data_IF_813318964013
#
_entry.id   IF_813318964013
#
_cell.length_a   1.000
_cell.length_b   1.000
_cell.length_c   1.000
_cell.angle_alpha   90.00
_cell.angle_beta   90.00
_cell.angle_gamma   90.00
#
_symmetry.space_group_name_H-M   'P 1'
#
loop_
_entity.id
_entity.type
_entity.pdbx_description
1 polymer ?
#
# COMPACT_ATOMS: atom_id res chain seq x y z
N UNK A 1 -1.46 27.37 2.15
CA UNK A 1 -0.69 28.30 1.42
C UNK A 1 -0.37 29.04 2.52
N UNK A 2 -0.84 29.73 3.49
CA UNK A 2 -0.63 30.70 4.40
C UNK A 2 -0.48 30.29 5.70
N UNK A 3 -0.40 28.51 6.41
CA UNK A 3 0.33 28.09 6.99
C UNK A 3 1.30 27.71 6.98
N UNK A 4 1.87 27.57 5.92
CA UNK A 4 3.25 27.26 5.59
C UNK A 4 3.87 28.86 5.63
N UNK A 5 3.44 29.51 5.94
CA UNK A 5 4.23 31.51 5.70
C UNK A 5 3.92 32.07 7.11
N UNK A 6 3.20 31.43 7.97
CA UNK A 6 2.81 31.50 9.19
C UNK A 6 4.52 31.10 10.00
N UNK A 7 4.84 32.30 10.70
CA UNK A 7 6.01 32.26 11.85
C UNK A 7 5.22 31.22 12.94
N UNK A 8 6.48 30.63 13.90
CA UNK A 8 6.01 29.89 14.84
C UNK A 8 4.91 30.90 15.96
N UNK A 9 4.36 30.43 16.34
CA UNK A 9 3.26 30.92 17.27
C UNK A 9 2.19 32.63 16.98
N UNK A 10 2.79 32.53 15.41
CA UNK A 10 1.55 34.09 14.31
C UNK A 10 0.80 33.04 13.76
N UNK A 11 -0.49 33.80 13.35
CA UNK A 11 -1.44 33.27 12.58
C UNK A 11 -1.66 34.19 11.05
N UNK A 12 -1.50 33.54 10.16
CA UNK A 12 -1.95 34.35 8.30
C UNK A 12 -2.74 33.93 7.96
N UNK A 13 -4.00 35.08 8.40
CA UNK A 13 -5.37 34.87 7.32
C UNK A 13 -5.56 35.43 6.16
N UNK A 14 -6.43 34.88 5.37
CA UNK A 14 -6.16 35.07 4.12
C UNK A 14 -8.27 35.06 3.62
N UNK A 15 -8.43 36.74 3.97
CA UNK A 15 -10.02 36.30 3.27
C UNK A 15 -10.41 36.51 2.22
N UNK A 16 -11.39 36.41 1.53
CA UNK A 16 -11.71 35.90 0.42
C UNK A 16 -11.54 37.23 -0.50
N UNK A 17 -11.88 38.69 -0.05
CA UNK A 17 -11.60 39.70 -1.09
C UNK A 17 -10.01 39.92 -1.57
N UNK A 18 -8.61 39.29 -0.47
CA UNK A 18 -7.46 39.58 -0.56
C UNK A 18 -7.12 38.65 -1.35
N UNK A 19 -7.77 37.12 -1.23
CA UNK A 19 -7.64 36.19 -1.72
C UNK A 19 -6.62 35.88 -3.62
N UNK A 20 -7.07 36.59 -4.04
CA UNK A 20 -6.94 37.40 -5.56
C UNK A 20 -5.08 37.91 -5.83
N UNK A 21 -5.10 39.02 -5.21
CA UNK A 21 -3.84 39.36 -4.81
C UNK A 21 -3.07 38.89 -4.33
N UNK A 22 -3.04 37.60 -2.88
CA UNK A 22 -2.54 36.87 -2.69
C UNK A 22 -2.19 36.00 -3.03
N UNK A 23 -2.91 35.44 -3.84
CA UNK A 23 -2.67 34.34 -4.88
C UNK A 23 -1.44 34.67 -6.30
N UNK A 24 -1.49 35.70 -6.50
CA UNK A 24 -1.27 36.43 -8.00
C UNK A 24 0.00 36.25 -7.96
N UNK A 25 0.67 36.55 -6.67
CA UNK A 25 2.23 36.69 -6.19
C UNK A 25 2.69 35.81 -6.09
N UNK A 26 2.23 34.66 -5.96
CA UNK A 26 2.82 33.30 -5.23
C UNK A 26 3.62 32.61 -6.18
N UNK A 27 4.91 32.10 -6.38
CA UNK A 27 5.27 31.18 -6.84
C UNK A 27 4.42 29.97 -7.53
N UNK A 28 4.27 29.26 -8.54
CA UNK A 28 3.74 27.95 -8.99
C UNK A 28 3.95 27.24 -7.84
N UNK A 29 4.95 26.66 -7.24
CA UNK A 29 5.44 25.47 -6.70
C UNK A 29 4.99 25.51 -5.28
N UNK A 30 4.32 26.92 -5.17
CA UNK A 30 3.87 27.02 -3.71
C UNK A 30 2.09 26.27 -3.81
N UNK A 31 1.72 26.32 -5.23
CA UNK A 31 0.27 25.60 -5.39
C UNK A 31 0.16 24.10 -5.01
N UNK A 32 -0.56 23.84 -4.22
CA UNK A 32 -0.88 22.39 -3.44
C UNK A 32 -1.06 21.57 -4.99
N UNK A 33 -0.23 20.18 -5.00
CA UNK A 33 -0.31 19.21 -5.89
C UNK A 33 0.69 19.65 -6.93
N UNK A 34 1.60 20.79 -7.30
CA UNK A 34 2.30 20.63 -7.98
C UNK A 34 3.61 20.44 -7.19
N UNK A 35 4.62 19.50 -8.00
CA UNK A 35 5.62 18.96 -7.71
C UNK A 35 7.06 19.42 -8.30
N UNK A 36 8.05 19.36 -8.07
CA UNK A 36 9.13 20.44 -8.44
C UNK A 36 9.20 19.65 -10.12
N UNK A 37 8.90 18.71 -10.77
CA UNK A 37 8.89 18.40 -11.64
C UNK A 37 7.64 19.01 -12.81
N UNK A 38 6.40 19.42 -12.41
CA UNK A 38 5.19 19.81 -13.06
C UNK A 38 5.53 21.16 -13.02
N UNK A 39 6.49 21.73 -11.54
CA UNK A 39 6.85 23.65 -11.45
C UNK A 39 7.73 23.45 -12.89
N UNK A 40 8.90 23.31 -12.90
CA UNK A 40 10.20 22.96 -13.92
C UNK A 40 9.52 22.98 -15.27
N UNK A 41 7.73 22.19 -15.72
CA UNK A 41 7.13 22.20 -16.76
C UNK A 41 6.91 23.60 -17.60
N UNK A 42 5.89 24.30 -16.14
CA UNK A 42 5.14 25.34 -16.34
C UNK A 42 5.96 26.52 -16.33
N UNK A 43 7.61 26.52 -15.24
CA UNK A 43 8.30 27.48 -15.91
C UNK A 43 8.78 27.84 -17.18
N UNK A 44 8.69 26.62 -17.61
CA UNK A 44 9.09 26.71 -19.60
C UNK A 44 8.18 27.27 -20.37
N UNK A 45 6.84 27.01 -20.29
CA UNK A 45 5.71 28.15 -20.55
C UNK A 45 5.34 29.10 -20.29
N UNK A 46 6.47 30.01 -19.25
CA UNK A 46 6.28 31.08 -18.95
C UNK A 46 5.55 31.69 -17.86
N UNK A 47 4.87 30.19 -17.11
CA UNK A 47 3.81 29.92 -16.27
C UNK A 47 4.48 30.01 -14.93
N UNK A 48 4.88 30.99 -14.25
CA UNK A 48 6.30 31.02 -13.20
C UNK A 48 5.46 31.62 -11.61
N UNK A 49 4.18 32.28 -11.77
CA UNK A 49 3.49 32.69 -10.67
C UNK A 49 1.70 31.63 -10.83
N UNK A 50 1.14 31.37 -9.48
CA UNK A 50 -0.10 31.48 -9.96
C UNK A 50 -1.08 32.68 -10.46
N UNK A 51 -0.99 33.68 -10.64
CA UNK A 51 -1.34 34.76 -11.23
C UNK A 51 -1.46 34.37 -12.74
N UNK A 52 -0.08 33.78 -13.39
CA UNK A 52 -0.21 33.30 -14.47
C UNK A 52 -1.03 32.55 -14.94
N UNK A 53 -0.86 31.53 -14.17
CA UNK A 53 -1.50 30.61 -14.10
C UNK A 53 -3.22 30.57 -14.14
N UNK A 54 -3.37 31.17 -13.50
CA UNK A 54 -4.94 31.70 -13.66
C UNK A 54 -5.50 32.64 -14.35
N UNK A 55 -4.36 33.51 -15.48
CA UNK A 55 -4.78 33.74 -16.78
C UNK A 55 -4.65 33.25 -17.71
N UNK A 56 -4.11 31.98 -17.37
CA UNK A 56 -3.42 31.00 -18.71
C UNK A 56 -4.94 30.07 -19.20
N UNK A 57 -5.41 30.08 -20.58
CA UNK A 57 -6.34 29.52 -20.93
C UNK A 57 -6.54 28.07 -20.69
N UNK A 58 -7.83 27.18 -20.22
CA UNK A 58 -7.52 26.25 -19.81
C UNK A 58 -7.09 24.94 -20.26
N UNK A 59 -7.31 25.25 -21.81
CA UNK A 59 -6.88 24.28 -22.87
C UNK A 59 -5.54 24.30 -22.79
N UNK A 60 -4.74 25.55 -22.80
CA UNK A 60 -2.94 25.14 -22.43
C UNK A 60 -2.58 24.21 -21.36
N UNK A 61 -3.10 24.66 -20.38
CA UNK A 61 -2.63 24.17 -19.07
C UNK A 61 -3.51 22.42 -19.18
N UNK A 62 -4.38 22.12 -20.06
CA UNK A 62 -4.66 20.52 -20.64
C UNK A 62 -3.87 20.30 -21.43
N UNK A 63 -3.35 20.85 -22.37
CA UNK A 63 -2.38 19.98 -22.85
C UNK A 63 -0.26 19.86 -22.41
N UNK A 64 -0.77 20.91 -21.63
CA UNK A 64 0.90 20.62 -20.61
C UNK A 64 1.16 19.70 -19.79
N UNK A 65 -0.20 19.30 -18.88
CA UNK A 65 -0.43 18.52 -17.89
C UNK A 65 -1.44 17.28 -18.20
N UNK A 66 -1.95 17.66 -18.98
CA UNK A 66 -3.36 16.75 -18.98
C UNK A 66 -4.70 16.98 -18.26
N UNK A 67 -5.83 16.65 -18.78
CA UNK A 67 -7.01 17.04 -18.61
C UNK A 67 -7.36 17.58 -17.24
N UNK A 68 -7.20 16.50 -16.37
CA UNK A 68 -7.92 16.50 -14.80
C UNK A 68 -6.77 17.59 -14.11
N UNK A 69 -5.44 17.05 -14.24
CA UNK A 69 -4.20 18.10 -13.86
C UNK A 69 -4.50 19.52 -13.69
N UNK A 70 -4.83 19.47 -15.24
CA UNK A 70 -4.96 20.83 -15.84
C UNK A 70 -5.94 21.81 -15.17
N UNK A 71 -7.06 21.14 -15.08
CA UNK A 71 -8.59 21.46 -14.57
C UNK A 71 -8.17 21.42 -13.07
N UNK A 72 -7.56 20.24 -12.21
CA UNK A 72 -7.16 20.81 -10.68
C UNK A 72 -6.16 22.23 -10.51
N UNK A 73 -5.53 22.08 -11.19
CA UNK A 73 -4.27 23.31 -11.27
C UNK A 73 -5.23 24.94 -11.36
N UNK A 74 -5.66 24.98 -12.70
CA UNK A 74 -6.62 25.74 -12.83
C UNK A 74 -7.62 26.57 -11.36
N UNK A 75 -8.66 25.48 -11.15
CA UNK A 75 -9.43 25.54 -9.49
C UNK A 75 -8.62 26.04 -8.61
N UNK A 76 -7.35 25.35 -8.44
CA UNK A 76 -6.52 26.25 -7.32
C UNK A 76 -5.73 27.22 -7.56
N UNK A 77 -5.71 27.50 -8.79
CA UNK A 77 -4.84 29.08 -9.00
C UNK A 77 -5.90 30.05 -8.43
N UNK A 78 -7.48 29.97 -9.01
CA UNK A 78 -8.08 30.28 -8.18
C UNK A 78 -8.81 30.32 -6.91
N UNK A 79 -7.94 29.58 -5.85
CA UNK A 79 -8.34 29.61 -4.57
C UNK A 79 -9.89 28.15 -4.90
N UNK A 80 -9.75 27.81 -5.32
CA UNK A 80 -11.11 26.78 -5.41
C UNK A 80 -10.78 25.46 -4.67
N UNK A 81 -10.94 24.66 -4.24
CA UNK A 81 -10.66 23.63 -3.20
C UNK A 81 -12.12 23.05 -3.32
N UNK A 82 -12.80 21.83 -3.90
CA UNK A 82 -13.98 21.55 -3.41
C UNK A 82 -13.91 20.37 -2.29
N UNK A 83 -12.70 19.83 -1.54
CA UNK A 83 -12.39 18.91 -1.33
C UNK A 83 -12.73 19.01 -0.05
N UNK A 84 -14.08 17.81 0.75
CA UNK A 84 -14.36 18.04 2.02
C UNK A 84 -13.32 17.71 3.19
N UNK A 85 -13.15 18.59 4.44
CA UNK A 85 -12.51 17.78 4.73
C UNK A 85 -13.16 17.13 5.92
N UNK A 86 -12.41 15.92 6.17
CA UNK A 86 -13.46 15.08 7.10
C UNK A 86 -12.32 14.50 8.08
N UNK A 87 -12.82 14.41 9.31
CA UNK A 87 -11.80 14.60 10.20
C UNK A 87 -11.76 13.29 11.15
N UNK A 88 -12.80 12.40 10.40
CA UNK A 88 -12.06 10.55 10.41
C UNK A 88 -12.32 9.94 9.60
N UNK A 89 -11.78 10.54 8.12
CA UNK A 89 -11.04 9.96 7.05
C UNK A 89 -9.84 8.51 7.95
N UNK A 90 -10.42 7.63 7.41
CA UNK A 90 -8.85 6.17 7.72
C UNK A 90 -8.63 6.26 6.74
N UNK A 91 -7.09 6.26 7.20
CA UNK A 91 -6.14 6.06 6.37
C UNK A 91 -6.60 5.10 4.89
N UNK A 92 -6.50 5.82 3.64
CA UNK A 92 -6.20 4.87 2.33
C UNK A 92 -5.91 3.75 2.26
N UNK A 93 -4.27 4.26 2.71
CA UNK A 93 -3.25 3.33 2.44
C UNK A 93 -2.74 3.44 3.98
N UNK A 94 -2.23 1.84 4.68
CA UNK A 94 -1.64 1.71 5.59
C UNK A 94 0.07 1.22 4.62
N UNK A 95 0.93 1.56 5.12
CA UNK A 95 2.51 0.80 5.19
C UNK A 95 3.65 0.82 5.98
N UNK A 96 3.85 -0.11 5.99
CA UNK A 96 5.36 -0.38 6.72
C UNK A 96 6.37 -0.73 6.02
N UNK A 97 7.48 0.43 6.05
CA UNK A 97 8.64 0.17 5.31
C UNK A 97 10.11 -0.38 6.33
N UNK A 98 10.88 -0.71 5.32
CA UNK A 98 12.29 -1.13 6.65
C UNK A 98 13.30 -0.88 4.85
N UNK A 99 14.39 -0.17 5.52
CA UNK A 99 15.62 -0.36 4.77
C UNK A 99 16.43 -1.45 5.30
N UNK A 100 17.51 -2.18 4.53
CA UNK A 100 18.23 -3.12 4.71
C UNK A 100 19.56 -2.09 4.85
N UNK A 101 20.47 -2.23 5.69
CA UNK A 101 21.61 -1.51 5.86
C UNK A 101 22.83 -2.14 5.41
N UNK A 102 22.76 -3.21 4.75
CA UNK A 102 23.77 -4.34 4.18
C UNK A 102 22.35 -5.23 2.98
N UNK A 103 23.25 -5.21 1.69
CA UNK A 103 23.15 -6.18 0.93
C UNK A 103 22.73 -7.61 0.69
N UNK A 104 21.54 -7.87 1.56
CA UNK A 104 21.16 -9.12 2.40
C UNK A 104 20.77 -9.90 0.70
N UNK A 105 21.36 -10.87 0.88
CA UNK A 105 20.83 -11.94 -0.22
C UNK A 105 19.60 -12.51 0.29
N UNK A 106 18.85 -12.66 0.00
CA UNK A 106 17.12 -12.57 1.05
C UNK A 106 16.98 -14.45 0.66
N UNK A 107 18.23 -15.02 -0.15
CA UNK A 107 18.14 -16.59 -0.11
C UNK A 107 17.98 -17.57 1.12
N UNK A 108 18.84 -17.26 1.75
CA UNK A 108 19.22 -18.11 3.42
C UNK A 108 18.79 -17.41 4.69
N UNK A 109 17.57 -18.08 4.47
CA UNK A 109 16.86 -18.04 6.13
C UNK A 109 16.47 -17.07 6.72
N UNK A 110 17.72 -16.00 6.53
CA UNK A 110 17.41 -14.45 7.26
C UNK A 110 16.34 -13.60 6.66
N UNK A 111 16.16 -13.31 5.60
CA UNK A 111 14.96 -13.08 4.89
C UNK A 111 13.51 -13.23 5.60
N UNK A 112 12.99 -14.25 6.42
CA UNK A 112 12.09 -14.22 7.28
C UNK A 112 11.81 -13.37 8.33
N UNK A 113 13.03 -13.20 8.95
CA UNK A 113 12.89 -12.50 9.93
C UNK A 113 12.26 -10.73 9.88
N UNK A 114 13.19 -10.14 9.01
CA UNK A 114 12.58 -8.51 8.22
C UNK A 114 11.27 -8.46 7.75
N UNK A 115 10.49 -9.74 7.41
CA UNK A 115 9.14 -9.75 6.46
C UNK A 115 8.28 -9.97 7.28
N UNK A 116 8.78 -10.95 8.80
CA UNK A 116 7.87 -11.48 9.90
C UNK A 116 7.44 -9.76 10.79
N UNK A 117 8.59 -9.07 10.73
CA UNK A 117 8.95 -8.12 11.82
C UNK A 117 7.71 -6.59 11.10
N UNK A 118 7.87 -6.82 9.55
CA UNK A 118 7.41 -5.57 8.76
C UNK A 118 5.56 -5.85 8.92
N UNK A 119 5.37 -6.84 8.55
CA UNK A 119 3.78 -7.37 8.99
C UNK A 119 3.34 -7.51 9.75
N UNK A 120 4.00 -7.71 11.18
CA UNK A 120 3.99 -6.99 12.25
C UNK A 120 3.67 -6.12 12.97
N UNK A 121 4.31 -5.55 11.88
CA UNK A 121 4.13 -3.50 12.06
C UNK A 121 2.88 -3.07 11.81
N UNK A 122 2.83 -3.94 10.38
CA UNK A 122 1.50 -3.59 9.61
C UNK A 122 0.37 -3.65 10.26
N UNK A 123 0.49 -4.99 10.92
CA UNK A 123 -0.87 -5.96 11.71
C UNK A 123 -1.20 -5.15 12.90
N UNK A 124 -0.43 -4.37 13.18
CA UNK A 124 -0.31 -3.85 14.66
C UNK A 124 -1.07 -2.07 14.31
N UNK A 125 -0.63 -1.71 13.57
CA UNK A 125 -1.50 -0.62 12.60
C UNK A 125 -2.56 -0.63 11.91
N UNK A 126 -2.86 -1.78 11.86
CA UNK A 126 -4.06 -2.16 10.99
C UNK A 126 -5.41 -2.49 12.39
N UNK A 127 -4.76 -2.74 13.22
CA UNK A 127 -5.54 -3.14 14.27
C UNK A 127 -5.65 -2.29 15.26
N UNK A 128 -4.65 -1.30 15.55
CA UNK A 128 -4.56 0.10 16.16
C UNK A 128 -6.20 1.04 15.32
N UNK A 129 -5.76 1.20 14.23
CA UNK A 129 -6.92 1.93 12.77
C UNK A 129 -8.10 1.36 12.59
N UNK A 130 -8.65 -0.52 13.66
CA UNK A 130 -9.65 -0.99 13.27
C UNK A 130 -10.30 -1.22 11.67
N UNK A 131 -8.96 -1.32 11.10
CA UNK A 131 -8.73 -2.06 9.67
C UNK A 131 -7.88 -2.88 9.49
N UNK A 132 -9.18 -3.67 7.98
CA UNK A 132 -8.75 -5.00 7.74
C UNK A 132 -7.75 -4.40 6.07
N UNK A 133 -6.85 -5.68 5.87
CA UNK A 133 -6.49 -5.53 4.65
C UNK A 133 -7.23 -6.62 3.36
N UNK A 134 -7.43 -6.18 2.43
CA UNK A 134 -7.68 -6.83 1.54
C UNK A 134 -7.04 -7.26 0.38
N UNK A 135 -5.89 -6.59 0.31
CA UNK A 135 -4.58 -6.65 -0.81
C UNK A 135 -3.52 -6.29 0.06
N UNK A 136 -2.50 -6.63 -0.21
CA UNK A 136 -1.22 -6.82 0.38
C UNK A 136 -0.48 -6.75 -0.99
N UNK A 137 0.35 -5.61 -1.02
CA UNK A 137 1.54 -4.95 -1.80
C UNK A 137 2.74 -5.10 -1.05
N UNK A 138 3.91 -5.52 -2.37
CA UNK A 138 5.52 -5.94 -1.48
C UNK A 138 6.14 -5.03 -2.37
N UNK A 139 6.80 -4.17 -2.25
CA UNK A 139 7.75 -2.89 -2.76
C UNK A 139 9.15 -3.54 -2.48
N UNK A 140 9.89 -3.79 -3.43
CA UNK A 140 11.22 -4.63 -3.10
C UNK A 140 12.42 -4.02 -4.28
N UNK A 141 13.27 -2.89 -3.26
CA UNK A 141 13.81 -2.18 -4.29
C UNK A 141 15.23 -2.87 -4.34
N UNK A 142 15.71 -2.70 -5.43
CA UNK A 142 17.39 -3.65 -5.17
C UNK A 142 18.66 -2.85 -5.53
N UNK A 143 19.61 -3.26 -5.27
CA UNK A 143 20.71 -2.07 -5.31
C UNK A 143 21.01 -1.51 -6.41
N UNK A 144 20.61 -2.04 -7.43
CA UNK A 144 20.70 -0.99 -8.53
C UNK A 144 19.75 0.22 -8.85
N UNK A 145 18.87 0.69 -7.61
CA UNK A 145 17.82 1.52 -7.10
C UNK A 145 16.89 0.83 -8.03
N UNK A 146 16.73 -0.09 -8.90
CA UNK A 146 15.27 -0.60 -9.11
C UNK A 146 14.22 -1.12 -7.70
N UNK A 147 13.08 -1.01 -8.56
CA UNK A 147 11.97 -1.26 -7.57
C UNK A 147 11.06 -1.89 -8.48
N UNK A 148 10.69 -3.22 -8.10
CA UNK A 148 9.68 -4.12 -8.31
C UNK A 148 8.39 -4.32 -7.41
N UNK A 149 7.01 -4.47 -8.11
CA UNK A 149 6.31 -4.04 -7.13
C UNK A 149 5.29 -5.68 -7.55
N UNK A 150 4.81 -5.92 -6.40
CA UNK A 150 4.35 -7.24 -6.62
C UNK A 150 3.08 -6.99 -5.68
N UNK A 151 1.83 -7.55 -5.97
CA UNK A 151 0.42 -7.34 -5.08
C UNK A 151 -0.32 -8.42 -5.14
N UNK A 152 -0.81 -8.79 -3.99
CA UNK A 152 -1.66 -10.24 -4.12
C UNK A 152 -3.01 -9.49 -3.46
N UNK A 153 -4.47 -10.09 -3.85
CA UNK A 153 -5.20 -10.13 -3.07
C UNK A 153 -5.50 -11.17 -1.72
N UNK A 154 -5.61 -10.95 -1.10
CA UNK A 154 -6.25 -12.15 0.24
C UNK A 154 -7.38 -12.24 -0.14
N UNK A 155 -8.01 -13.84 0.17
CA UNK A 155 -8.96 -14.94 -0.13
C UNK A 155 -10.08 -13.91 1.06
N UNK A 156 -9.54 -13.58 2.25
CA UNK A 156 -10.51 -12.87 3.45
C UNK A 156 -9.86 -11.63 3.81
N UNK A 157 -10.38 -10.66 3.84
CA UNK A 157 -10.28 -9.67 4.46
C UNK A 157 -9.68 -9.59 5.94
N UNK A 158 -8.16 -9.44 5.99
CA UNK A 158 -7.96 -9.35 7.23
C UNK A 158 -7.03 -8.23 7.95
N UNK A 159 -6.77 -8.70 9.52
CA UNK A 159 -5.86 -7.81 10.37
C UNK A 159 -4.77 -8.29 11.19
N UNK A 160 -5.21 -10.11 10.61
CA UNK A 160 -3.94 -11.10 11.51
C UNK A 160 -2.63 -11.61 10.96
N UNK A 161 -1.79 -11.14 11.71
CA UNK A 161 -0.24 -11.20 11.38
C UNK A 161 0.25 -12.35 10.53
N UNK A 162 -0.26 -13.22 11.47
CA UNK A 162 -0.23 -14.81 10.43
C UNK A 162 -0.46 -14.70 8.91
N UNK A 163 -1.34 -14.10 8.82
CA UNK A 163 -2.38 -14.53 7.50
C UNK A 163 -1.38 -13.46 6.23
N UNK A 164 -1.11 -12.07 6.81
CA UNK A 164 -0.21 -10.93 6.17
C UNK A 164 1.05 -11.72 6.41
N UNK A 165 1.60 -12.24 6.91
CA UNK A 165 2.76 -13.08 6.74
C UNK A 165 2.99 -13.75 5.96
N UNK A 166 2.49 -14.74 6.15
CA UNK A 166 2.21 -15.93 5.12
C UNK A 166 1.91 -15.65 3.37
N UNK A 167 0.98 -14.17 3.24
CA UNK A 167 0.84 -13.60 2.02
C UNK A 167 2.35 -12.90 1.45
N UNK A 168 3.01 -11.92 2.40
CA UNK A 168 4.32 -11.59 2.31
C UNK A 168 5.49 -12.84 1.93
N UNK A 169 4.65 -13.79 2.41
CA UNK A 169 6.11 -15.44 1.78
C UNK A 169 5.85 -15.33 0.55
N UNK A 170 4.65 -15.82 -0.10
CA UNK A 170 3.91 -15.86 -1.26
C UNK A 170 4.47 -15.12 -2.15
N UNK A 171 4.31 -13.96 -1.95
CA UNK A 171 4.68 -12.78 -2.72
C UNK A 171 6.20 -12.35 -3.08
N UNK A 172 6.87 -12.76 -2.02
CA UNK A 172 8.35 -13.17 -1.90
C UNK A 172 9.28 -14.42 -2.86
N UNK A 173 8.19 -15.48 -2.51
CA UNK A 173 8.63 -16.60 -3.31
C UNK A 173 8.48 -16.13 -4.93
N UNK A 174 7.47 -15.71 -5.00
CA UNK A 174 6.98 -15.22 -6.75
C UNK A 174 7.48 -14.38 -7.43
N UNK A 175 8.93 -13.68 -6.48
CA UNK A 175 9.29 -12.77 -7.29
C UNK A 175 10.53 -13.68 -7.43
N UNK A 176 11.25 -14.80 -7.22
CA UNK A 176 12.35 -15.67 -7.76
C UNK A 176 13.53 -14.87 -7.33
N UNK A 177 13.45 -14.57 -6.46
CA UNK A 177 15.08 -14.00 -6.06
C UNK A 177 16.15 -14.47 -5.84
N UNK A 178 16.70 -14.98 -6.58
CA UNK A 178 17.85 -16.59 -6.19
C UNK A 178 19.19 -15.85 -5.89
N UNK A 179 19.09 -14.30 -6.41
CA UNK A 179 20.55 -13.29 -6.15
C UNK A 179 20.13 -12.12 -6.06
N UNK A 180 19.06 -11.53 -6.11
CA UNK A 180 19.20 -9.74 -5.94
C UNK A 180 18.92 -9.61 -4.29
N UNK A 181 20.26 -8.71 -4.39
CA UNK A 181 20.34 -7.60 -3.41
C UNK A 181 19.09 -6.89 -2.67
N UNK A 182 18.51 -6.90 -1.71
CA UNK A 182 17.46 -5.78 -1.51
C UNK A 182 17.76 -4.56 -0.23
N UNK A 183 17.39 -3.39 -0.60
CA UNK A 183 17.94 -2.21 0.33
C UNK A 183 16.69 -2.25 1.05
N UNK A 184 15.70 -2.49 0.42
CA UNK A 184 14.33 -2.09 1.42
C UNK A 184 13.23 -3.20 1.24
N UNK A 185 11.99 -2.80 1.78
CA UNK A 185 10.79 -3.88 2.06
C UNK A 185 10.19 -2.86 2.28
N UNK A 186 8.96 -2.62 1.22
CA UNK A 186 7.12 -2.14 2.57
C UNK A 186 6.03 -3.29 1.51
N UNK A 187 5.64 -3.17 3.04
CA UNK A 187 4.32 -3.69 2.87
C UNK A 187 2.91 -2.84 2.71
N UNK A 188 2.06 -2.55 2.09
CA UNK A 188 1.02 -1.87 2.10
C UNK A 188 -0.07 -2.72 1.85
N UNK A 189 -1.47 -1.89 2.63
CA UNK A 189 -2.39 -2.06 1.67
C UNK A 189 -3.47 -1.35 0.61
N UNK A 190 -3.81 -2.28 -0.09
CA UNK A 190 -4.33 -1.95 -1.05
C UNK A 190 -6.29 -2.44 -0.77
N UNK A 191 -7.20 -1.17 -1.16
CA UNK A 191 -8.58 -1.25 -1.14
C UNK A 191 -9.02 -0.04 -0.21
N UNK A 192 -10.42 0.08 -0.45
CA UNK A 192 -11.11 1.09 0.45
C UNK A 192 -11.01 1.00 2.05
N UNK A 193 -10.91 1.55 3.07
CA UNK A 193 -10.31 1.32 3.97
C UNK A 193 -11.97 0.57 4.49
N UNK A 194 -12.30 -0.59 5.30
CA UNK A 194 -12.81 -1.05 5.74
C UNK A 194 -13.61 -1.19 7.22
N UNK A 195 -13.88 -0.54 7.76
CA UNK A 195 -14.10 -0.88 9.30
C UNK A 195 -14.18 -2.09 9.53
N UNK A 196 -13.70 -3.35 10.71
CA UNK A 196 -14.45 -4.52 10.83
C UNK A 196 -15.24 -4.53 11.50
N UNK A 197 -16.36 -5.19 10.49
CA UNK A 197 -17.59 -5.43 10.89
C UNK A 197 -18.11 -6.45 11.87
N UNK A 198 -17.54 -6.27 13.23
CA UNK A 198 -18.30 -7.09 14.10
C UNK A 198 -17.45 -8.39 14.89
N UNK A 199 -17.02 -8.75 16.07
CA UNK A 199 -16.55 -10.02 16.27
C UNK A 199 -15.55 -10.03 16.74
N UNK A 200 -14.71 -11.14 17.32
CA UNK A 200 -13.57 -11.08 17.57
C UNK A 200 -13.51 -12.51 17.00
N UNK A 201 -12.51 -12.89 16.32
CA UNK A 201 -12.13 -14.66 15.86
C UNK A 201 -11.65 -15.24 16.97
N UNK A 202 -12.82 -16.13 17.49
CA UNK A 202 -12.36 -17.26 18.99
C UNK A 202 -10.70 -17.56 18.05
N UNK A 203 -9.57 -17.20 19.04
CA UNK A 203 -8.65 -17.74 19.06
C UNK A 203 -8.59 -19.22 19.56
N UNK A 204 -8.16 -20.47 18.66
CA UNK A 204 -8.05 -21.54 19.06
C UNK A 204 -6.66 -21.61 20.22
N UNK A 205 -6.83 -21.43 20.89
CA UNK A 205 -6.12 -21.00 22.11
C UNK A 205 -5.26 -22.77 22.22
N UNK A 206 -3.59 -22.11 22.83
CA UNK A 206 -2.12 -23.66 22.35
C UNK A 206 -3.31 -24.38 23.37
N UNK A 207 -3.53 -25.69 22.42
CA UNK A 207 -3.72 -26.84 23.69
C UNK A 207 -2.73 -27.26 24.22
N UNK A 208 -2.58 -27.12 25.62
CA UNK A 208 -2.31 -27.45 27.08
C UNK A 208 -1.67 -28.60 26.78
N UNK A 209 -0.30 -29.20 26.66
CA UNK A 209 0.08 -30.39 26.92
C UNK A 209 -0.31 -30.57 28.28
N UNK A 210 -1.14 -31.02 28.70
CA UNK A 210 -1.46 -31.92 30.29
C UNK A 210 -1.25 -33.83 29.72
N UNK A 211 -0.16 -33.49 30.91
CA UNK A 211 0.64 -34.96 30.97
C UNK A 211 -0.76 -36.17 31.38
N UNK A 212 0.19 -37.40 30.31
CA UNK A 212 -0.44 -38.78 30.82
C UNK A 212 -0.52 -39.21 31.81
N UNK A 213 -1.53 -39.63 32.49
CA UNK A 213 -1.22 -40.85 33.98
C UNK A 213 -0.89 -42.07 33.57
N UNK A 214 0.09 -42.66 34.21
CA UNK A 214 0.24 -44.23 33.67
C UNK A 214 -0.80 -45.37 33.95
N UNK A 215 -1.62 -46.19 33.37
CA UNK A 215 -2.32 -47.29 33.59
C UNK A 215 -2.87 -48.06 32.30
N UNK A 216 -1.83 -49.17 32.83
CA UNK A 216 -2.69 -50.57 32.65
C UNK A 216 -3.08 -51.20 31.66
N UNK A 217 -2.52 -51.97 30.77
CA UNK A 217 -2.68 -52.96 30.57
C UNK A 217 -4.35 -53.37 28.98
N UNK A 218 -3.98 -53.93 28.03
CA UNK A 218 -4.68 -54.24 27.21
C UNK A 218 -3.88 -54.24 25.40
N UNK A 219 -3.69 -55.82 25.22
CA UNK A 219 -3.02 -56.03 24.14
C UNK A 219 -4.02 -55.34 22.71
N UNK A 220 -3.87 -55.28 21.96
CA UNK A 220 -4.75 -55.95 20.39
C UNK A 220 -3.68 -57.00 20.02
N UNK A 221 -4.75 -57.54 19.30
CA UNK A 221 -4.45 -58.68 17.84
C UNK A 221 -4.15 -58.25 16.59
N UNK A 222 -3.00 -58.49 16.33
CA UNK A 222 -2.95 -58.82 14.92
C UNK A 222 -4.25 -59.29 14.29
N UNK A 223 -4.56 -58.60 12.96
CA UNK A 223 -3.88 -58.79 11.72
C UNK A 223 -4.85 -58.69 10.63
N UNK A 224 -5.14 -58.51 9.31
CA UNK A 224 -4.10 -57.66 8.13
C UNK A 224 -4.70 -57.10 7.20
N UNK A 225 -3.69 -56.41 6.16
CA UNK A 225 -4.10 -56.45 5.05
C UNK A 225 -4.33 -55.34 3.75
N UNK A 226 -3.60 -54.39 3.30
CA UNK A 226 -3.72 -53.83 2.23
C UNK A 226 -4.86 -54.21 0.97
N UNK A 227 -5.73 -53.57 0.55
CA UNK A 227 -5.66 -53.84 -1.28
C UNK A 227 -5.28 -52.30 -2.32
N UNK A 228 -5.00 -52.33 -2.89
CA UNK A 228 -4.93 -51.21 -4.07
C UNK A 228 -5.93 -51.59 -5.00
N UNK A 229 -6.82 -50.65 -5.63
CA UNK A 229 -6.89 -50.40 -7.04
C UNK A 229 -7.24 -49.12 -7.61
N UNK A 230 -7.07 -47.98 -7.99
CA UNK A 230 -6.38 -48.28 -9.40
C UNK A 230 -7.36 -47.65 -10.55
N UNK A 231 -6.49 -46.21 -11.38
CA UNK A 231 -6.70 -46.33 -12.60
C UNK A 231 -7.89 -45.14 -13.04
N UNK A 232 -8.19 -44.01 -13.93
CA UNK A 232 -7.56 -43.35 -15.24
C UNK A 232 -8.39 -42.79 -15.85
N UNK A 233 -7.66 -42.25 -16.31
CA UNK A 233 -8.54 -41.16 -17.81
C UNK A 233 -9.27 -39.77 -17.25
N UNK A 234 -8.50 -39.12 -17.87
CA UNK A 234 -7.52 -38.69 -19.22
C UNK A 234 -8.88 -38.86 -20.36
N UNK A 235 -8.24 -37.67 -21.68
CA UNK A 235 -8.99 -36.80 -22.11
C UNK A 235 -10.10 -36.29 -22.32
N UNK A 236 -10.19 -34.71 -22.85
CA UNK A 236 -9.19 -34.47 -23.98
C UNK A 236 -10.67 -33.42 -24.55
N UNK A 237 -9.53 -32.30 -25.40
CA UNK A 237 -10.33 -31.41 -26.57
C UNK A 237 -11.07 -30.57 -26.14
N UNK A 238 -11.39 -29.02 -26.61
CA UNK A 238 -10.17 -28.39 -28.03
C UNK A 238 -11.21 -27.97 -28.40
N UNK A 239 -10.56 -26.84 -28.88
CA UNK A 239 -10.80 -25.41 -29.87
C UNK A 239 -12.09 -24.45 -29.77
N UNK A 240 -12.16 -23.08 -29.92
CA UNK A 240 -11.59 -22.31 -30.48
C UNK A 240 -12.36 -20.96 -30.60
N UNK A 241 -11.87 -19.51 -30.77
CA UNK A 241 -12.42 -18.11 -30.45
C UNK A 241 -13.03 -17.74 -31.81
N UNK A 242 -14.28 -17.70 -32.04
CA UNK A 242 -14.90 -16.92 -32.29
C UNK A 242 -15.17 -15.21 -32.29
N UNK A 243 -14.59 -14.92 -33.47
CA UNK A 243 -14.22 -13.40 -34.24
C UNK A 243 -15.64 -12.28 -33.84
#
# INVERSE_FOLDING_TARGET
MAAREARFGTTVTVTEDGLADYLDRKPVIALPGVGPATARTLCSYGLDSAGRVAAAPLGTLQRILGARAGLELCARAHGIDPTPVTPDALSRALSAHRAFYRDELVFCFAGAAPLLSLTEELGARLRAEEQVCASLLLFVRYADRSTTVRSRALPEPTAHTRALTAAAYGLHEALGLQRARVTGARAARRGPAARRRGGPPAQPGPRGRQGAPPGGGGRPRAAPLRRRSGGAGDAGGLRGPCR
#
